data_IF_217310450894
#
_entry.id   IF_217310450894
#
_cell.length_a   1.000
_cell.length_b   1.000
_cell.length_c   1.000
_cell.angle_alpha   90.00
_cell.angle_beta   90.00
_cell.angle_gamma   90.00
#
_symmetry.space_group_name_H-M   'P 1'
#
loop_
_entity.id
_entity.type
_entity.pdbx_description
1 polymer ?
#
# COMPACT_ATOMS: atom_id res chain seq x y z
N UNK A 1 10.84 -10.59 -5.86
CA UNK A 1 11.25 -10.40 -4.58
C UNK A 1 10.52 -12.15 -3.60
N UNK A 2 11.17 -12.44 -2.36
CA UNK A 2 10.55 -12.65 -1.72
C UNK A 2 9.25 -12.50 -0.64
N UNK A 3 8.53 -12.62 -0.39
CA UNK A 3 7.41 -11.51 0.66
C UNK A 3 7.40 -11.58 2.24
N UNK A 4 9.01 -11.31 2.27
CA UNK A 4 9.45 -11.63 3.64
C UNK A 4 8.90 -10.09 4.47
N UNK A 5 8.07 -10.22 5.19
CA UNK A 5 7.44 -9.06 6.07
C UNK A 5 8.60 -8.09 6.21
N UNK A 6 8.53 -7.04 6.81
CA UNK A 6 9.55 -5.95 7.26
C UNK A 6 8.90 -4.63 8.19
N UNK A 7 9.67 -4.05 9.00
CA UNK A 7 9.51 -2.96 9.39
C UNK A 7 9.60 -1.67 9.12
N UNK A 8 8.64 -0.96 8.29
CA UNK A 8 9.12 0.29 7.50
C UNK A 8 8.30 1.46 8.63
N UNK A 9 9.15 2.63 8.88
CA UNK A 9 9.14 3.52 9.34
C UNK A 9 8.88 5.28 8.13
N UNK A 10 7.55 5.40 8.47
CA UNK A 10 6.92 6.70 7.53
C UNK A 10 5.96 7.26 7.34
N UNK A 11 6.06 8.63 7.79
CA UNK A 11 5.05 9.49 8.07
C UNK A 11 3.91 9.69 7.21
N UNK A 12 3.80 8.82 6.89
CA UNK A 12 2.50 8.45 5.84
C UNK A 12 1.23 7.13 6.73
N UNK A 13 2.25 6.55 7.84
CA UNK A 13 1.37 6.08 8.39
C UNK A 13 0.10 6.59 9.46
N UNK A 14 0.86 8.02 9.96
CA UNK A 14 0.38 8.53 10.93
C UNK A 14 1.09 8.44 12.19
N UNK A 15 0.69 9.41 13.02
CA UNK A 15 0.80 9.91 14.38
C UNK A 15 0.37 8.65 15.40
N UNK A 16 -0.66 8.22 15.17
CA UNK A 16 -1.68 7.55 15.42
C UNK A 16 -0.35 5.80 16.01
N UNK A 17 -0.36 5.44 14.89
CA UNK A 17 0.77 4.17 14.71
C UNK A 17 2.13 4.42 14.67
N UNK A 18 2.95 5.57 15.55
CA UNK A 18 4.15 6.43 15.56
C UNK A 18 4.67 5.65 14.22
N UNK A 19 4.22 6.41 13.42
CA UNK A 19 4.53 6.41 12.15
C UNK A 19 5.70 5.29 11.19
N UNK A 20 4.72 3.79 12.12
CA UNK A 20 5.34 2.33 12.05
C UNK A 20 4.21 1.57 11.57
N UNK A 21 5.05 0.68 10.81
CA UNK A 21 4.33 -0.75 10.27
C UNK A 21 4.42 -1.68 9.93
N UNK A 22 4.12 -2.77 9.84
CA UNK A 22 4.91 -4.15 8.97
C UNK A 22 4.53 -3.60 7.54
N UNK A 23 5.04 -4.08 6.40
CA UNK A 23 4.88 -4.27 5.43
C UNK A 23 5.43 -5.54 4.04
N UNK A 24 5.40 -6.10 3.19
CA UNK A 24 5.95 -7.19 2.55
C UNK A 24 6.09 -6.61 1.16
N UNK A 25 7.20 -6.73 0.58
CA UNK A 25 7.37 -6.15 -0.65
C UNK A 25 6.57 -7.45 -2.22
N UNK A 26 5.94 -6.79 -3.04
CA UNK A 26 5.15 -7.37 -4.22
C UNK A 26 5.93 -7.51 -4.84
N UNK A 27 6.15 -5.96 -5.38
CA UNK A 27 6.96 -5.77 -7.00
C UNK A 27 8.11 -5.28 -6.99
N UNK A 28 9.20 -4.57 -8.03
CA UNK A 28 9.83 -3.31 -8.50
C UNK A 28 8.93 -2.47 -9.15
N UNK A 29 8.83 -1.36 -9.00
CA UNK A 29 8.16 -0.45 -9.72
C UNK A 29 8.37 -0.84 -11.51
N UNK A 30 7.10 -0.63 -12.34
CA UNK A 30 8.07 -0.95 -13.64
C UNK A 30 8.73 -0.13 -14.13
N UNK A 31 8.44 1.62 -14.05
CA UNK A 31 9.13 2.95 -14.59
C UNK A 31 10.22 3.12 -13.81
N UNK A 32 9.75 3.65 -12.41
CA UNK A 32 10.94 4.27 -11.35
C UNK A 32 11.78 3.11 -10.38
N UNK A 33 12.95 2.65 -10.75
CA UNK A 33 14.02 1.86 -10.90
C UNK A 33 14.33 1.79 -9.03
N UNK A 34 13.99 3.07 -8.71
CA UNK A 34 14.36 3.44 -6.70
C UNK A 34 13.04 3.62 -6.48
N UNK A 35 12.01 2.01 -6.98
CA UNK A 35 10.88 2.58 -5.98
C UNK A 35 10.23 0.61 -5.71
N UNK A 36 9.62 0.37 -4.86
CA UNK A 36 9.75 -0.98 -4.36
C UNK A 36 7.94 -0.94 -4.44
N UNK A 37 6.85 -1.51 -4.93
CA UNK A 37 5.24 -2.09 -4.11
C UNK A 37 5.26 -2.80 -3.28
N UNK A 38 4.65 -1.79 -2.02
CA UNK A 38 4.88 -2.38 -1.02
C UNK A 38 3.49 -3.10 -0.37
N UNK A 39 2.89 -3.93 0.15
CA UNK A 39 1.83 -3.75 1.03
C UNK A 39 2.00 -3.35 2.30
N UNK A 40 1.16 -2.39 2.97
CA UNK A 40 0.60 -2.09 4.50
C UNK A 40 0.13 -3.48 5.06
N UNK A 41 0.66 -4.54 5.59
CA UNK A 41 0.37 -6.12 6.46
C UNK A 41 -0.86 -5.35 7.48
N UNK A 42 -1.03 -4.07 8.10
CA UNK A 42 -2.23 -3.42 8.72
C UNK A 42 -3.09 -3.13 8.63
N UNK A 43 -3.48 -2.73 7.25
CA UNK A 43 -4.56 -2.50 6.46
C UNK A 43 -5.80 -3.70 5.87
N UNK A 44 -6.31 -3.38 5.18
CA UNK A 44 -7.21 -4.31 4.65
C UNK A 44 -7.24 -4.72 3.19
N UNK A 45 -6.62 -5.94 3.46
CA UNK A 45 -5.85 -6.67 1.92
C UNK A 45 -6.74 -7.08 1.26
N UNK A 46 -8.19 -7.26 1.29
CA UNK A 46 -8.87 -7.52 0.41
C UNK A 46 -9.49 -6.97 -0.82
N UNK A 47 -9.14 -5.63 -1.08
CA UNK A 47 -9.16 -5.06 -1.79
C UNK A 47 -8.25 -5.71 -3.52
N UNK A 48 -7.04 -5.60 -2.74
CA UNK A 48 -6.02 -6.83 -3.34
C UNK A 48 -6.10 -8.22 -3.73
N UNK A 49 -7.02 -9.05 -3.24
CA UNK A 49 -7.32 -10.63 -3.44
C UNK A 49 -8.59 -10.24 -4.83
N UNK A 50 -9.64 -9.54 -4.51
CA UNK A 50 -10.70 -9.19 -4.45
C UNK A 50 -11.18 -8.80 -6.16
N UNK A 51 -10.38 -7.59 -6.38
CA UNK A 51 -11.19 -6.48 -7.26
C UNK A 51 -10.03 -6.62 -8.86
N UNK A 52 -10.72 -6.59 -9.98
CA UNK A 52 -9.67 -6.59 -10.90
C UNK A 52 -8.82 -5.21 -11.19
N UNK A 53 -7.71 -5.08 -11.97
CA UNK A 53 -6.72 -4.07 -12.06
C UNK A 53 -7.59 -2.56 -12.55
N UNK A 54 -8.09 -2.63 -13.17
CA UNK A 54 -8.83 -1.44 -13.69
C UNK A 54 -9.77 -0.93 -12.25
N UNK A 55 -10.70 -1.93 -11.66
CA UNK A 55 -11.42 -1.24 -10.35
C UNK A 55 -10.30 -0.87 -8.99
N UNK A 56 -9.04 -1.82 -9.20
CA UNK A 56 -8.02 -1.30 -8.17
C UNK A 56 -7.51 -0.06 -8.39
N UNK A 57 -6.93 0.16 -9.74
CA UNK A 57 -6.69 1.48 -10.23
C UNK A 57 -7.46 2.52 -9.76
N UNK A 58 -8.57 2.75 -10.25
CA UNK A 58 -9.90 3.74 -9.97
C UNK A 58 -9.47 3.83 -8.37
N UNK A 59 -9.36 3.04 -7.40
CA UNK A 59 -9.93 3.05 -6.12
C UNK A 59 -8.46 3.50 -5.44
N UNK A 60 -7.22 3.12 -6.09
CA UNK A 60 -5.91 4.05 -5.43
C UNK A 60 -5.89 5.46 -5.88
N UNK A 61 -6.16 5.84 -7.08
CA UNK A 61 -6.53 7.07 -7.51
C UNK A 61 -7.60 7.87 -6.84
N UNK A 62 -8.95 7.60 -5.93
CA UNK A 62 -9.81 8.10 -5.68
C UNK A 62 -9.45 8.73 -4.35
N UNK A 63 -9.70 9.89 -4.30
CA UNK A 63 -9.66 10.67 -2.85
C UNK A 63 -9.95 10.23 -1.63
N UNK A 64 -9.22 9.88 -0.34
CA UNK A 64 -9.79 9.12 0.81
C UNK A 64 -11.29 9.46 1.02
N UNK A 65 -11.59 11.05 1.14
CA UNK A 65 -13.14 11.51 1.28
C UNK A 65 -13.77 11.17 0.59
N UNK A 66 -13.54 10.55 -0.71
CA UNK A 66 -14.08 10.31 -1.72
C UNK A 66 -14.63 8.57 -1.73
N UNK A 67 -14.42 8.01 -1.08
CA UNK A 67 -13.83 6.14 -0.98
C UNK A 67 -15.48 5.65 -0.13
N UNK A 68 -16.12 6.54 0.36
CA UNK A 68 -17.62 6.58 1.19
C UNK A 68 -16.77 5.66 2.70
N UNK A 69 -17.71 4.35 2.67
CA UNK A 69 -17.23 3.39 3.61
C UNK A 69 -15.99 2.45 3.21
N UNK A 70 -15.50 2.30 2.20
CA UNK A 70 -14.73 1.82 1.47
C UNK A 70 -12.92 1.72 2.20
N UNK A 71 -12.46 1.23 2.96
CA UNK A 71 -11.30 1.40 3.42
C UNK A 71 -9.74 1.54 2.23
N UNK A 72 -9.26 2.22 2.68
CA UNK A 72 -8.19 2.46 1.62
C UNK A 72 -7.17 1.47 0.69
N UNK A 73 -7.04 1.19 0.01
CA UNK A 73 -6.63 0.47 -1.04
C UNK A 73 -4.79 -0.04 -0.23
N UNK A 74 -4.40 -0.86 0.25
CA UNK A 74 -3.15 -1.10 1.39
C UNK A 74 -1.80 -0.87 0.89
N UNK A 75 -1.64 -0.02 -0.73
CA UNK A 75 -0.53 0.18 -1.10
C UNK A 75 0.20 1.11 -0.76
N UNK A 76 1.72 1.04 -0.82
CA UNK A 76 2.67 1.59 -0.52
C UNK A 76 3.84 2.10 -1.35
N UNK A 77 4.52 3.07 -2.40
CA UNK A 77 5.84 2.83 -2.59
C UNK A 77 6.70 3.10 -1.56
N UNK A 78 7.63 2.57 -1.80
CA UNK A 78 9.22 2.77 -0.90
C UNK A 78 9.99 3.15 -1.50
N UNK A 79 10.77 4.17 -1.41
CA UNK A 79 12.02 4.70 -2.01
C UNK A 79 12.92 4.44 -1.66
N UNK A 80 13.99 3.71 -2.36
CA UNK A 80 15.15 3.42 -2.02
C UNK A 80 16.46 4.43 -2.15
#
# INVERSE_FOLDING_TARGET
PQMKPLVHVSGMFGAWRGNTSWVAPLAWHPENRNAVIMVDLAGDISPLLELDSDTLRERLYTAKTDLGDNAAVPVKLVHI
#
